data_IF_265969806702
#
_entry.id   IF_265969806702
#
_cell.length_a   1.000
_cell.length_b   1.000
_cell.length_c   1.000
_cell.angle_alpha   90.00
_cell.angle_beta   90.00
_cell.angle_gamma   90.00
#
_symmetry.space_group_name_H-M   'P 1'
#
loop_
_entity.id
_entity.type
_entity.pdbx_description
1 polymer ?
#
# COMPACT_ATOMS: atom_id res chain seq x y z
N UNK A 1 31.64 -63.21 -8.57
CA UNK A 1 30.66 -62.19 -8.06
C UNK A 1 31.16 -60.81 -8.35
N UNK A 2 32.26 -60.74 -7.56
CA UNK A 2 32.70 -59.01 -7.38
C UNK A 2 32.79 -58.09 -9.33
N UNK A 3 32.25 -58.70 -9.89
CA UNK A 3 32.36 -57.95 -11.53
C UNK A 3 30.91 -57.81 -11.79
N UNK A 4 29.87 -58.94 -11.21
CA UNK A 4 28.13 -58.34 -11.74
C UNK A 4 28.06 -57.26 -10.63
N UNK A 5 28.65 -56.91 -8.85
CA UNK A 5 28.76 -55.78 -8.07
C UNK A 5 28.97 -54.82 -8.50
N UNK A 6 30.03 -54.96 -9.01
CA UNK A 6 30.56 -53.51 -9.83
C UNK A 6 30.07 -52.84 -10.66
N UNK A 7 29.36 -53.39 -11.89
CA UNK A 7 28.60 -52.81 -12.83
C UNK A 7 26.92 -52.41 -12.07
N UNK A 8 26.42 -53.18 -11.50
CA UNK A 8 25.35 -52.54 -10.37
C UNK A 8 25.39 -51.56 -9.67
N UNK A 9 26.84 -51.39 -8.93
CA UNK A 9 26.66 -49.24 -8.42
C UNK A 9 26.93 -48.64 -9.85
N UNK A 10 27.80 -48.81 -10.62
CA UNK A 10 27.82 -47.92 -11.97
C UNK A 10 26.64 -47.77 -12.72
N UNK A 11 25.46 -48.64 -12.97
CA UNK A 11 24.19 -48.14 -13.09
C UNK A 11 23.63 -47.52 -12.34
N UNK A 12 24.12 -48.00 -10.84
CA UNK A 12 23.06 -47.00 -9.79
C UNK A 12 23.06 -45.26 -9.77
N UNK A 13 24.85 -45.12 -10.08
CA UNK A 13 25.15 -43.17 -9.96
C UNK A 13 24.61 -42.87 -11.49
N UNK A 14 24.81 -43.85 -12.47
CA UNK A 14 23.88 -43.12 -13.68
C UNK A 14 22.78 -42.69 -13.34
N UNK A 15 21.68 -43.72 -12.99
CA UNK A 15 20.23 -42.98 -12.60
C UNK A 15 20.53 -41.86 -11.63
N UNK A 16 21.35 -41.68 -10.56
CA UNK A 16 21.21 -40.25 -10.22
C UNK A 16 21.61 -39.13 -10.33
N UNK A 17 22.58 -39.23 -11.37
CA UNK A 17 22.60 -38.03 -12.07
C UNK A 17 21.70 -37.62 -12.87
N UNK A 18 20.97 -38.27 -13.65
CA UNK A 18 19.42 -37.63 -14.04
C UNK A 18 18.54 -37.25 -13.26
N UNK A 19 18.73 -37.29 -12.24
CA UNK A 19 17.69 -36.99 -11.41
C UNK A 19 17.24 -35.30 -10.69
N UNK A 20 18.28 -34.69 -11.21
CA UNK A 20 17.99 -33.54 -11.68
C UNK A 20 17.57 -32.86 -12.30
N UNK A 21 15.97 -32.76 -12.79
CA UNK A 21 15.82 -32.02 -13.44
C UNK A 21 15.82 -30.89 -12.81
N UNK A 22 16.21 -30.01 -13.65
CA UNK A 22 15.85 -28.22 -12.89
C UNK A 22 14.75 -27.60 -13.92
N UNK A 23 13.50 -28.32 -13.51
CA UNK A 23 12.15 -27.83 -13.86
C UNK A 23 12.82 -26.24 -13.75
N UNK A 24 13.02 -24.98 -15.08
CA UNK A 24 13.22 -23.67 -14.32
C UNK A 24 11.87 -23.52 -14.16
N UNK A 25 11.52 -23.36 -12.91
CA UNK A 25 10.27 -21.91 -12.33
C UNK A 25 10.13 -21.09 -13.57
N UNK A 26 10.00 -21.34 -13.87
CA UNK A 26 9.34 -19.87 -14.68
C UNK A 26 8.44 -19.00 -13.81
N UNK A 27 9.72 -18.43 -13.60
CA UNK A 27 8.54 -17.40 -12.45
C UNK A 27 7.55 -15.99 -13.15
N UNK A 28 6.84 -16.44 -12.95
CA UNK A 28 5.80 -15.20 -13.45
C UNK A 28 5.55 -13.87 -12.81
N UNK A 29 6.49 -13.21 -13.38
CA UNK A 29 6.45 -11.72 -12.70
C UNK A 29 4.61 -11.63 -13.25
N UNK A 30 4.18 -10.74 -11.76
CA UNK A 30 2.69 -10.51 -11.76
C UNK A 30 2.73 -9.05 -11.80
N UNK A 31 1.79 -8.10 -12.74
CA UNK A 31 1.80 -7.24 -12.60
C UNK A 31 1.01 -7.19 -11.07
N UNK A 32 1.42 -5.89 -10.84
CA UNK A 32 0.97 -5.26 -9.11
C UNK A 32 -0.20 -4.12 -9.08
N UNK A 33 -1.20 -4.09 -8.24
CA UNK A 33 -1.70 -2.43 -8.05
C UNK A 33 -1.97 -2.65 -7.30
N UNK A 34 -1.95 -1.20 -6.35
CA UNK A 34 -2.38 -0.84 -5.18
C UNK A 34 -3.10 0.42 -5.76
N UNK A 35 -3.98 0.17 -4.85
CA UNK A 35 -5.43 1.34 -4.78
C UNK A 35 -5.95 1.33 -3.25
N UNK A 36 -5.24 2.47 -2.65
CA UNK A 36 -5.40 3.07 -1.47
C UNK A 36 -6.03 4.01 -0.97
N UNK A 37 -7.45 3.63 -0.07
CA UNK A 37 -8.13 4.69 0.23
C UNK A 37 -7.82 5.17 1.27
N UNK A 38 -7.76 6.77 1.66
CA UNK A 38 -7.19 7.05 2.56
C UNK A 38 -8.03 7.41 4.16
N UNK A 39 -7.75 7.38 5.13
CA UNK A 39 -8.49 7.64 6.05
C UNK A 39 -9.66 6.53 6.74
N UNK A 40 -9.49 5.54 5.64
CA UNK A 40 -10.42 4.53 5.56
C UNK A 40 -10.48 3.39 6.49
N UNK A 41 -10.87 2.92 8.01
CA UNK A 41 -11.31 1.81 8.57
C UNK A 41 -11.92 0.32 8.06
N UNK A 42 -12.16 -0.54 8.44
CA UNK A 42 -13.42 -1.82 8.22
C UNK A 42 -14.12 -1.60 7.99
N UNK A 43 -14.68 -0.16 9.44
CA UNK A 43 -15.81 0.18 9.74
C UNK A 43 -16.42 0.92 8.42
N UNK A 44 -15.77 1.37 7.74
CA UNK A 44 -16.33 2.27 6.31
C UNK A 44 -16.00 1.28 5.17
N UNK A 45 -16.52 -0.08 5.13
CA UNK A 45 -16.79 -1.17 4.38
C UNK A 45 -17.61 -2.25 4.29
N UNK A 46 -18.48 -2.18 3.31
CA UNK A 46 -19.89 -2.94 3.66
C UNK A 46 -19.22 -4.79 3.87
N UNK A 47 -17.81 -5.02 3.33
CA UNK A 47 -16.90 -6.26 3.24
C UNK A 47 -17.22 -6.93 5.05
N UNK A 48 -17.06 -5.97 5.76
CA UNK A 48 -16.70 -5.67 7.36
C UNK A 48 -17.78 -5.44 8.28
N UNK A 49 -18.80 -4.76 7.58
CA UNK A 49 -19.61 -3.80 8.35
C UNK A 49 -20.92 -4.10 7.22
N UNK A 50 -22.21 -4.31 8.04
CA UNK A 50 -23.89 -4.04 7.64
C UNK A 50 -23.96 -2.16 7.35
N UNK A 51 -23.15 -1.84 6.20
CA UNK A 51 -23.84 -0.85 5.83
C UNK A 51 -24.66 -0.23 4.78
N UNK A 52 -25.13 1.21 4.79
CA UNK A 52 -25.98 1.21 3.93
C UNK A 52 -25.57 1.95 2.73
N UNK A 53 -24.53 1.47 1.92
CA UNK A 53 -23.59 1.50 0.40
C UNK A 53 -23.63 0.49 0.17
N UNK A 54 -23.21 0.52 -1.43
CA UNK A 54 -22.91 -0.45 -2.14
C UNK A 54 -21.96 0.06 -2.92
N UNK A 55 -20.77 -0.79 -2.78
CA UNK A 55 -19.35 -0.97 -3.64
C UNK A 55 -19.03 -1.91 -4.53
N UNK A 56 -19.91 -2.24 -5.36
CA UNK A 56 -19.31 -3.44 -6.31
C UNK A 56 -18.21 -3.74 -7.11
N UNK A 57 -17.43 -2.64 -7.16
CA UNK A 57 -16.05 -2.95 -7.62
C UNK A 57 -14.84 -3.54 -6.28
N UNK A 58 -15.03 -3.17 -5.22
CA UNK A 58 -14.46 -3.79 -4.06
C UNK A 58 -15.35 -5.04 -3.77
N UNK A 59 -16.93 -4.77 -3.75
CA UNK A 59 -16.99 -6.57 -3.72
C UNK A 59 -16.43 -7.09 -4.76
N UNK A 60 -16.92 -7.34 -5.98
CA UNK A 60 -16.05 -7.78 -6.73
C UNK A 60 -14.85 -8.41 -6.90
N UNK A 61 -14.02 -7.44 -6.02
CA UNK A 61 -12.48 -7.67 -5.71
C UNK A 61 -12.57 -8.78 -4.50
N UNK A 62 -13.24 -8.58 -3.39
CA UNK A 62 -13.86 -9.43 -2.42
C UNK A 62 -14.00 -10.86 -2.92
N UNK A 63 -14.79 -10.94 -3.31
CA UNK A 63 -16.00 -12.57 -4.29
C UNK A 63 -14.50 -13.22 -4.60
N UNK A 64 -13.73 -12.71 -5.10
CA UNK A 64 -12.74 -13.06 -6.42
C UNK A 64 -11.20 -13.38 -4.98
N UNK A 65 -10.95 -12.76 -4.12
CA UNK A 65 -9.81 -12.71 -3.21
C UNK A 65 -10.05 -12.85 -2.14
N UNK A 66 -9.16 -12.47 -1.17
CA UNK A 66 -9.15 -12.44 0.14
C UNK A 66 -9.30 -11.61 0.67
N UNK A 67 -10.44 -10.99 1.90
CA UNK A 67 -10.53 -10.31 2.96
C UNK A 67 -9.95 -10.50 4.29
N UNK A 68 -8.93 -9.56 5.17
CA UNK A 68 -8.25 -9.38 6.03
C UNK A 68 -8.62 -8.82 6.74
N UNK A 69 -9.33 -9.57 8.27
CA UNK A 69 -10.11 -9.07 9.30
C UNK A 69 -9.07 -8.90 10.28
N UNK A 70 -7.96 -9.23 10.12
CA UNK A 70 -7.05 -8.69 11.42
C UNK A 70 -5.85 -7.96 10.40
N UNK A 71 -5.85 -6.68 9.88
CA UNK A 71 -4.94 -6.21 9.02
C UNK A 71 -4.85 -4.83 9.81
N UNK A 72 -3.86 -4.29 10.74
CA UNK A 72 -3.43 -3.26 11.28
C UNK A 72 -2.27 -2.72 10.78
N UNK A 73 -2.68 -0.63 10.64
CA UNK A 73 -1.61 -0.14 10.22
C UNK A 73 -0.52 0.04 11.71
N UNK A 74 0.83 0.26 11.22
CA UNK A 74 1.23 0.39 12.72
C UNK A 74 1.48 1.57 12.72
N UNK A 75 0.38 2.85 12.49
CA UNK A 75 0.30 3.55 13.07
C UNK A 75 -1.41 4.22 12.31
N UNK A 76 -2.00 5.25 13.46
CA UNK A 76 -3.18 5.79 12.99
C UNK A 76 -3.41 7.03 12.41
N UNK A 77 -2.28 7.05 11.53
CA UNK A 77 -2.61 8.46 10.58
C UNK A 77 -1.43 8.33 9.38
N UNK A 78 -1.40 9.10 8.47
CA UNK A 78 -0.86 8.95 7.25
C UNK A 78 0.85 8.93 6.65
N UNK A 79 1.31 10.08 7.13
CA UNK A 79 2.98 10.06 7.75
C UNK A 79 3.47 9.02 7.65
N UNK A 80 2.96 8.45 9.49
CA UNK A 80 4.19 7.79 10.21
C UNK A 80 3.48 6.15 8.99
N UNK A 81 2.42 5.52 8.63
CA UNK A 81 1.81 4.66 8.38
C UNK A 81 2.57 4.46 6.62
N UNK A 82 2.90 5.52 6.13
CA UNK A 82 3.50 5.23 4.76
C UNK A 82 4.67 5.49 4.77
N UNK A 83 5.72 5.52 5.88
CA UNK A 83 6.65 5.40 6.47
C UNK A 83 6.93 4.20 6.67
N UNK A 84 6.02 3.52 7.48
CA UNK A 84 6.41 1.66 7.12
C UNK A 84 5.80 1.33 6.28
N UNK A 85 4.42 1.79 5.63
CA UNK A 85 4.87 0.64 3.85
C UNK A 85 5.74 0.77 2.99
N UNK A 86 6.49 1.86 2.86
CA UNK A 86 7.38 2.05 1.50
C UNK A 86 8.67 1.52 2.14
N UNK A 87 9.19 1.28 3.39
CA UNK A 87 10.00 0.67 4.25
C UNK A 87 10.39 -0.53 4.77
N UNK A 88 9.10 -1.12 5.03
CA UNK A 88 9.00 -2.48 5.95
C UNK A 88 9.26 -2.14 7.30
N UNK A 89 9.64 -0.62 8.00
CA UNK A 89 9.56 -0.79 9.40
C UNK A 89 8.95 -0.01 10.49
N UNK A 90 9.24 -0.36 11.08
CA UNK A 90 7.90 0.63 12.53
C UNK A 90 8.62 2.03 12.78
N UNK A 91 7.68 2.89 12.16
CA UNK A 91 7.83 4.11 12.28
C UNK A 91 8.80 4.38 13.00
N UNK A 92 8.89 4.55 14.84
CA UNK A 92 9.73 4.07 16.02
C UNK A 92 10.92 4.03 15.95
N UNK A 93 11.54 3.17 14.63
CA UNK A 93 12.96 2.92 14.54
C UNK A 93 13.19 3.54 13.80
N UNK A 94 12.63 4.30 12.90
CA UNK A 94 13.13 5.40 12.05
C UNK A 94 13.36 6.61 12.24
N UNK A 95 12.29 6.93 13.50
CA UNK A 95 12.09 8.36 13.92
C UNK A 95 11.19 9.04 12.72
N UNK A 96 10.25 8.40 12.06
CA UNK A 96 9.56 8.88 11.57
C UNK A 96 7.95 8.97 12.12
N UNK A 97 7.43 8.51 13.58
CA UNK A 97 6.17 8.68 14.02
C UNK A 97 5.56 9.65 14.71
N UNK A 98 5.96 10.91 14.10
CA UNK A 98 5.63 12.18 14.42
C UNK A 98 4.79 12.59 13.14
N UNK A 99 3.76 12.89 12.95
CA UNK A 99 3.61 13.38 11.95
C UNK A 99 4.43 14.84 11.29
N UNK A 100 4.60 14.31 9.86
CA UNK A 100 5.08 15.57 8.97
C UNK A 100 6.13 16.41 9.76
N UNK A 101 6.99 16.00 10.38
CA UNK A 101 8.83 16.06 10.52
C UNK A 101 9.40 16.45 9.64
N UNK A 102 9.13 15.79 8.26
CA UNK A 102 9.24 16.10 7.08
C UNK A 102 8.23 16.15 5.89
N UNK A 103 8.68 17.23 5.48
CA UNK A 103 7.13 17.49 4.56
C UNK A 103 7.68 18.36 3.31
N UNK A 104 7.62 17.71 2.00
CA UNK A 104 7.96 17.40 0.97
C UNK A 104 7.91 18.57 0.15
N UNK A 105 6.54 19.28 0.33
CA UNK A 105 5.74 20.28 -0.23
C UNK A 105 6.04 21.68 0.26
N UNK A 106 6.87 21.32 1.70
CA UNK A 106 7.70 22.94 2.18
C UNK A 106 8.77 22.88 2.02
N UNK A 107 9.19 23.94 1.98
CA UNK A 107 10.69 24.73 1.71
C UNK A 107 11.59 23.92 3.44
N UNK A 108 12.68 23.61 3.01
CA UNK A 108 13.65 22.98 3.89
C UNK A 108 13.38 23.85 5.00
N UNK A 109 13.70 25.50 4.59
CA UNK A 109 13.67 25.74 6.14
C UNK A 109 12.16 26.55 6.97
N UNK A 110 11.24 26.20 6.22
CA UNK A 110 9.61 26.62 6.73
C UNK A 110 9.48 25.21 7.71
N UNK A 111 8.82 25.55 9.06
CA UNK A 111 9.16 24.88 10.33
C UNK A 111 7.48 24.02 10.08
N UNK A 112 7.23 22.73 10.27
CA UNK A 112 6.02 22.39 10.51
C UNK A 112 5.12 22.60 11.12
N UNK A 113 5.64 21.96 12.84
CA UNK A 113 5.05 21.57 13.67
C UNK A 113 5.83 22.69 14.90
N UNK A 114 6.32 23.79 14.68
CA UNK A 114 7.09 24.62 15.43
C UNK A 114 8.55 24.29 15.32
N UNK A 115 9.17 23.09 14.85
CA UNK A 115 10.37 23.30 14.72
C UNK A 115 10.44 22.77 13.16
N UNK A 116 11.98 22.92 12.82
CA UNK A 116 12.48 22.59 11.52
C UNK A 116 12.44 21.25 10.91
N UNK A 117 12.08 21.90 9.52
CA UNK A 117 11.91 20.58 9.07
C UNK A 117 12.59 19.51 9.04
N UNK A 118 12.83 18.20 9.15
CA UNK A 118 14.18 17.27 8.71
C UNK A 118 13.83 15.94 8.78
N UNK A 119 14.49 15.26 7.38
CA UNK A 119 14.05 14.01 7.01
C UNK A 119 14.94 13.05 8.42
N UNK A 120 14.89 12.01 9.04
CA UNK A 120 15.68 11.38 9.35
C UNK A 120 16.56 10.61 8.42
N UNK A 121 17.73 10.21 8.83
CA UNK A 121 19.14 9.66 8.36
C UNK A 121 18.83 8.07 8.61
N UNK A 122 18.67 7.33 7.38
CA UNK A 122 18.67 5.88 7.52
C UNK A 122 19.77 5.23 7.40
N UNK A 123 20.40 4.08 7.93
CA UNK A 123 21.36 3.00 7.39
C UNK A 123 21.15 2.34 6.14
N UNK A 124 22.25 2.64 5.20
CA UNK A 124 21.89 2.11 3.90
C UNK A 124 21.01 0.61 3.44
N UNK A 125 20.76 -0.38 4.65
CA UNK A 125 20.18 -1.27 4.47
C UNK A 125 18.84 -0.87 4.46
N UNK A 126 18.44 -0.16 5.07
CA UNK A 126 16.84 0.32 5.08
C UNK A 126 16.83 1.24 3.95
N UNK A 127 15.73 1.01 2.64
CA UNK A 127 15.42 1.15 1.17
C UNK A 127 14.14 1.30 1.01
N UNK A 128 13.34 1.94 0.58
CA UNK A 128 12.40 1.57 -0.11
C UNK A 128 11.69 0.46 -0.98
N UNK A 129 10.94 -0.35 -0.38
CA UNK A 129 10.55 -2.05 -1.11
C UNK A 129 10.72 -1.71 -2.51
N UNK A 130 10.00 -1.09 -3.20
CA UNK A 130 10.18 -0.21 -4.59
C UNK A 130 11.36 -0.33 -5.36
N UNK A 131 12.48 -0.31 -4.81
CA UNK A 131 14.22 -0.15 -5.26
C UNK A 131 14.32 -1.88 -5.43
N UNK A 132 13.85 -2.68 -4.72
CA UNK A 132 14.24 -3.99 -5.09
C UNK A 132 13.03 -4.45 -6.24
N UNK A 133 12.02 -4.07 -6.29
CA UNK A 133 10.95 -4.39 -7.74
C UNK A 133 11.66 -3.91 -8.73
N UNK A 134 12.20 -2.37 -8.68
CA UNK A 134 13.00 -2.01 -9.82
C UNK A 134 14.17 -2.55 -10.25
N UNK A 135 14.98 -3.06 -9.20
CA UNK A 135 16.01 -4.33 -9.40
C UNK A 135 15.98 -5.41 -9.93
N UNK A 136 14.44 -5.73 -9.66
CA UNK A 136 13.65 -7.06 -10.27
C UNK A 136 13.26 -6.99 -11.56
N UNK A 137 13.56 -5.51 -12.29
CA UNK A 137 13.01 -5.09 -13.40
C UNK A 137 11.35 -4.96 -13.84
N UNK A 138 10.59 -4.61 -12.34
CA UNK A 138 9.53 -3.58 -12.04
C UNK A 138 9.79 -2.20 -12.72
N UNK A 139 8.54 -1.76 -13.64
CA UNK A 139 8.42 -0.28 -13.79
C UNK A 139 7.61 0.08 -12.67
N UNK A 140 7.70 1.06 -11.81
CA UNK A 140 7.43 1.27 -10.43
C UNK A 140 6.62 2.71 -10.74
N UNK A 141 5.29 2.61 -9.75
CA UNK A 141 4.76 4.42 -10.34
C UNK A 141 3.73 4.52 -9.10
N UNK A 142 3.61 6.00 -8.90
CA UNK A 142 2.86 6.29 -7.71
C UNK A 142 2.30 7.57 -8.12
N UNK A 143 0.77 7.21 -7.93
CA UNK A 143 -0.35 8.07 -8.65
C UNK A 143 -1.05 8.53 -7.34
N UNK A 144 -0.79 9.41 -6.40
CA UNK A 144 0.88 10.21 -6.52
C UNK A 144 0.58 11.26 -5.04
N UNK A 145 0.74 10.02 -4.31
CA UNK A 145 0.96 10.78 -2.75
C UNK A 145 2.33 10.03 -2.24
N UNK A 146 3.62 10.61 -2.05
CA UNK A 146 4.53 9.99 -0.84
C UNK A 146 4.13 10.30 0.52
N UNK A 147 4.32 11.29 0.96
CA UNK A 147 4.09 11.98 2.47
C UNK A 147 4.89 10.88 3.32
N UNK A 148 6.09 10.66 3.25
CA UNK A 148 6.81 9.28 4.03
C UNK A 148 7.54 9.84 5.13
N UNK A 149 7.61 10.86 5.52
CA UNK A 149 8.31 11.79 6.89
C UNK A 149 9.77 11.37 6.83
N UNK A 150 9.92 11.64 5.35
CA UNK A 150 11.46 11.65 4.84
C UNK A 150 11.60 11.57 3.25
N UNK A 151 13.24 12.31 3.34
CA UNK A 151 13.49 12.66 1.79
C UNK A 151 13.74 11.08 1.15
N UNK A 152 12.30 10.90 0.33
CA UNK A 152 12.62 9.63 -0.42
C UNK A 152 13.51 9.86 -1.65
N UNK A 153 14.45 8.48 -1.76
CA UNK A 153 15.55 8.50 -2.96
C UNK A 153 14.63 8.62 -3.95
N UNK A 154 15.43 9.48 -5.42
CA UNK A 154 14.78 9.11 -6.36
C UNK A 154 14.73 8.24 -7.22
N UNK A 155 15.22 6.62 -6.60
CA UNK A 155 15.43 5.42 -7.13
C UNK A 155 14.22 5.51 -6.28
N UNK A 156 13.29 5.47 -5.83
CA UNK A 156 12.44 4.72 -5.30
C UNK A 156 11.14 4.58 -6.34
N UNK A 157 11.05 5.20 -7.39
CA UNK A 157 9.72 5.35 -7.94
C UNK A 157 10.31 5.35 -9.78
N UNK A 158 9.93 4.86 -10.60
CA UNK A 158 10.12 5.76 -11.96
C UNK A 158 9.34 6.49 -12.39
N UNK A 159 8.18 6.71 -11.76
CA UNK A 159 7.14 8.25 -11.91
C UNK A 159 6.55 8.38 -10.42
N UNK A 160 6.22 9.43 -10.11
CA UNK A 160 5.64 9.80 -8.84
C UNK A 160 4.82 10.92 -9.02
N UNK A 161 3.75 10.83 -9.45
CA UNK A 161 2.93 12.35 -10.33
C UNK A 161 1.17 12.09 -10.13
N UNK A 162 0.50 13.31 -10.99
CA UNK A 162 -0.93 13.05 -10.71
C UNK A 162 -1.16 12.33 -11.94
N UNK A 163 0.29 12.00 -13.05
CA UNK A 163 0.04 11.27 -14.57
C UNK A 163 0.76 10.30 -14.39
N UNK A 164 1.42 9.68 -13.60
CA UNK A 164 1.97 8.69 -12.81
C UNK A 164 1.30 7.35 -13.32
N UNK A 165 1.49 6.25 -14.24
CA UNK A 165 0.75 5.43 -14.88
C UNK A 165 1.41 4.02 -15.61
N UNK A 166 1.29 2.86 -14.99
CA UNK A 166 1.90 2.11 -15.75
C UNK A 166 1.90 1.64 -16.91
N UNK A 167 0.98 2.49 -17.71
CA UNK A 167 1.12 2.13 -19.12
C UNK A 167 2.31 3.31 -20.05
N UNK A 168 3.06 4.22 -18.88
CA UNK A 168 3.87 5.05 -19.06
C UNK A 168 5.25 4.45 -19.28
N UNK A 169 5.14 3.25 -19.37
CA UNK A 169 6.62 2.14 -19.24
C UNK A 169 6.91 2.10 -20.53
N UNK A 170 7.78 2.22 -21.23
CA UNK A 170 8.09 2.33 -22.44
C UNK A 170 8.39 0.46 -23.20
N UNK A 171 8.36 -0.42 -22.77
CA UNK A 171 8.20 -2.18 -22.91
C UNK A 171 7.19 -2.78 -22.08
N UNK A 172 6.57 -4.32 -22.50
CA UNK A 172 6.17 -5.12 -21.90
C UNK A 172 6.88 -5.50 -20.10
N UNK A 173 7.66 -4.92 -19.74
CA UNK A 173 8.35 -4.75 -17.83
C UNK A 173 6.74 -5.20 -16.96
N UNK A 174 6.84 -6.31 -16.02
CA UNK A 174 5.78 -6.26 -15.24
C UNK A 174 5.93 -5.02 -14.45
N UNK A 175 4.83 -4.43 -14.10
CA UNK A 175 4.57 -3.28 -13.36
C UNK A 175 4.46 -3.72 -11.72
N UNK A 176 4.63 -2.32 -10.84
CA UNK A 176 4.46 -1.97 -9.25
C UNK A 176 3.53 -0.78 -9.24
N UNK A 177 2.38 -0.73 -9.53
CA UNK A 177 1.56 0.50 -9.54
C UNK A 177 0.74 0.91 -8.33
N UNK A 178 0.63 2.07 -7.80
CA UNK A 178 0.29 2.85 -6.36
C UNK A 178 -1.03 3.86 -7.03
N UNK A 179 -2.41 3.48 -6.40
CA UNK A 179 -3.07 4.82 -6.93
C UNK A 179 -3.66 4.64 -5.41
N UNK A 180 -3.68 6.25 -5.16
CA UNK A 180 -4.07 6.94 -3.78
C UNK A 180 -5.42 7.86 -3.91
N UNK A 181 -6.51 7.31 -3.81
CA UNK A 181 -7.47 8.14 -3.51
C UNK A 181 -7.73 8.56 -2.58
N UNK A 182 -7.92 10.03 -2.49
CA UNK A 182 -7.71 10.69 -1.11
C UNK A 182 -9.14 11.79 -1.05
N UNK A 183 -9.75 11.22 -1.77
CA UNK A 183 -11.79 11.51 -1.77
C UNK A 183 -12.28 11.36 0.02
N UNK A 184 -11.63 10.28 -0.03
CA UNK A 184 -11.75 9.85 1.56
C UNK A 184 -11.28 10.44 2.90
N UNK A 185 -10.34 11.46 2.88
CA UNK A 185 -9.46 11.99 3.39
C UNK A 185 -10.36 12.91 4.05
N UNK A 186 -10.13 13.07 5.71
CA UNK A 186 -11.34 13.68 6.66
C UNK A 186 -11.41 15.25 6.17
N UNK A 187 -10.42 15.79 5.50
CA UNK A 187 -10.49 17.03 4.70
C UNK A 187 -11.30 17.34 3.44
N UNK A 188 -11.85 16.12 2.98
CA UNK A 188 -12.70 15.38 2.09
C UNK A 188 -14.29 16.09 2.25
N UNK A 189 -14.63 15.85 3.78
CA UNK A 189 -15.90 16.12 4.67
C UNK A 189 -15.98 17.44 4.34
N UNK A 190 -15.09 18.26 4.63
CA UNK A 190 -15.20 20.05 4.53
C UNK A 190 -15.48 21.16 3.36
N UNK A 191 -14.57 20.15 2.30
CA UNK A 191 -14.52 20.53 1.35
C UNK A 191 -15.92 19.99 0.21
N UNK A 192 -16.12 18.98 0.62
CA UNK A 192 -17.92 18.04 -0.35
C UNK A 192 -18.98 18.52 0.95
N UNK A 193 -19.03 19.09 2.11
CA UNK A 193 -20.50 19.58 2.74
C UNK A 193 -21.49 19.62 2.28
N UNK A 194 -21.77 20.00 1.04
CA UNK A 194 -22.70 20.60 0.30
C UNK A 194 -23.10 19.82 -0.92
N UNK A 195 -21.79 18.73 -1.17
CA UNK A 195 -22.50 17.90 -2.52
C UNK A 195 -24.03 17.06 -1.81
N UNK A 196 -24.07 16.11 -2.98
CA UNK A 196 -25.50 15.57 -2.93
C UNK A 196 -25.11 14.63 -1.73
N UNK A 197 -25.76 14.46 -0.67
CA UNK A 197 -25.28 13.37 -0.06
C UNK A 197 -26.39 11.88 -0.67
N UNK A 198 -25.81 10.86 -0.60
CA UNK A 198 -26.28 9.58 -1.24
C UNK A 198 -27.00 8.62 -0.46
N UNK A 199 -26.16 8.78 0.77
CA UNK A 199 -26.60 8.25 2.20
C UNK A 199 -28.11 8.63 3.01
N UNK A 200 -28.68 7.73 3.44
CA UNK A 200 -29.83 8.29 4.28
C UNK A 200 -29.21 8.50 5.93
N UNK A 201 -29.11 9.14 6.12
CA UNK A 201 -28.39 9.91 7.42
C UNK A 201 -28.74 9.25 8.77
N UNK A 202 -30.26 8.56 8.47
CA UNK A 202 -30.47 7.71 9.88
C UNK A 202 -30.00 5.91 9.87
N UNK A 203 -29.49 5.60 9.07
CA UNK A 203 -29.59 4.14 8.68
C UNK A 203 -27.90 4.10 9.07
N UNK A 204 -26.71 5.05 9.35
CA UNK A 204 -25.46 4.98 9.35
C UNK A 204 -25.30 4.80 11.08
N UNK A 205 -24.91 3.18 11.06
CA UNK A 205 -24.46 2.90 12.23
C UNK A 205 -22.94 3.82 12.77
N UNK A 206 -23.72 5.14 13.97
CA UNK A 206 -22.53 5.88 14.53
C UNK A 206 -21.39 4.91 15.47
N UNK A 207 -19.74 4.66 14.83
CA UNK A 207 -19.04 4.61 15.66
C UNK A 207 -19.04 4.87 16.99
N UNK A 208 -18.57 3.95 18.19
CA UNK A 208 -19.10 4.16 19.44
C UNK A 208 -17.86 5.28 20.24
N UNK A 209 -17.30 5.39 19.66
CA UNK A 209 -16.13 6.83 20.01
C UNK A 209 -16.95 8.30 19.22
N UNK A 210 -17.68 8.25 18.97
CA UNK A 210 -18.24 9.72 18.08
C UNK A 210 -19.75 9.73 19.19
N UNK A 211 -20.12 11.03 19.19
CA UNK A 211 -21.70 11.18 19.78
C UNK A 211 -22.52 11.06 18.48
N UNK A 212 -23.79 10.71 18.54
CA UNK A 212 -24.53 10.31 18.05
C UNK A 212 -25.89 12.22 17.56
N UNK A 213 -25.04 13.01 17.10
CA UNK A 213 -25.35 14.35 16.68
C UNK A 213 -25.84 14.06 15.35
N UNK A 214 -26.58 14.90 14.84
CA UNK A 214 -27.17 15.60 13.30
C UNK A 214 -25.67 15.79 13.12
N UNK A 215 -24.94 16.37 12.97
CA UNK A 215 -23.66 16.82 12.93
C UNK A 215 -22.78 16.31 12.72
N UNK A 216 -22.48 14.58 13.55
CA UNK A 216 -21.74 13.93 13.43
C UNK A 216 -22.43 12.73 11.95
N UNK A 217 -23.65 12.63 11.85
CA UNK A 217 -24.18 11.97 10.92
C UNK A 217 -24.32 12.75 9.89
N UNK A 218 -24.49 13.99 9.57
CA UNK A 218 -23.90 14.76 8.10
C UNK A 218 -22.68 13.93 7.89
N UNK A 219 -21.74 14.83 8.88
CA UNK A 219 -20.13 14.30 8.01
C UNK A 219 -19.74 13.01 7.76
N UNK A 220 -20.33 11.40 8.65
CA UNK A 220 -20.45 10.80 8.27
C UNK A 220 -21.11 10.20 6.64
N UNK A 221 -22.43 10.65 6.40
CA UNK A 221 -22.99 10.51 5.21
C UNK A 221 -22.24 11.34 4.06
N UNK A 222 -21.67 12.38 4.25
CA UNK A 222 -20.78 13.51 3.57
C UNK A 222 -19.52 12.16 2.64
N UNK A 223 -18.99 11.47 4.10
CA UNK A 223 -17.69 10.51 3.76
C UNK A 223 -18.32 9.12 3.14
N UNK A 224 -19.46 8.71 3.73
CA UNK A 224 -20.14 7.54 2.73
C UNK A 224 -20.28 7.82 1.23
N UNK A 225 -20.45 9.27 1.03
CA UNK A 225 -20.77 9.80 -0.29
C UNK A 225 -20.06 10.29 -1.43
N UNK A 226 -18.50 10.43 -0.75
CA UNK A 226 -17.57 10.01 -1.12
C UNK A 226 -16.42 8.96 -2.18
#
# INVERSE_FOLDING_TARGET
MHLLMRNSISILFIFLAFSCNNSKVISKNYNIVWIVYEDQSPEFFPQYENLPINLPAIQSLADDGIIFNNMHSPAPVCAPARSAIITGMYPTTLGTHNMRTYNAYKPENEPTIGIPNYSPNFPDYIRPFTEYLRNAGYYCTNNAKEDYNFKIPETAWDESSLDAHWNNRGDSSPFFAVFNNGHMHESGIWKQTNNNILVDKSKIKIPPYFPDTETVRHDLAVNFSN
#
